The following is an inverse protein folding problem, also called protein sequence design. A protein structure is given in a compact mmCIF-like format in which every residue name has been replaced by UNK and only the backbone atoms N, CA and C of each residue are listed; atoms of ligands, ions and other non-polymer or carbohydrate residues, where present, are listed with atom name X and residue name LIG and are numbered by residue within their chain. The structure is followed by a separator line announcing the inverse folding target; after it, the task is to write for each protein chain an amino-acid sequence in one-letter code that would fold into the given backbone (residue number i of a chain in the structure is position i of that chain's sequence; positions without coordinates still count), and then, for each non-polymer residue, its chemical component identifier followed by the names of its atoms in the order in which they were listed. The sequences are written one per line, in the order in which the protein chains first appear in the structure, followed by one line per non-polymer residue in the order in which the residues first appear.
data_IF_691353623701
#
_entry.id   IF_691353623701
#
_cell.length_a   1.000
_cell.length_b   1.000
_cell.length_c   1.000
_cell.angle_alpha   90.00
_cell.angle_beta   90.00
_cell.angle_gamma   90.00
#
_symmetry.space_group_name_H-M   'P 1'
#
loop_
_entity.id
_entity.type
_entity.pdbx_description
1 polymer ?
2 non-polymer ?
3 non-polymer ?
4 water ?
#
# COMPACT_ATOMS: atom_id res chain seq x y z
N UNK A 9 -2.13 -16.94 15.84
CA UNK A 9 -2.92 -17.99 15.16
C UNK A 9 -2.62 -18.07 13.65
N UNK A 10 -3.43 -18.88 12.96
CA UNK A 10 -3.53 -18.86 11.51
C UNK A 10 -4.82 -18.12 11.07
N UNK A 11 -5.73 -17.88 12.00
CA UNK A 11 -6.80 -16.91 11.80
C UNK A 11 -6.23 -15.47 11.91
N UNK A 12 -4.97 -15.30 11.57
CA UNK A 12 -4.36 -13.96 11.45
C UNK A 12 -4.03 -13.84 10.02
N UNK A 13 -4.57 -12.84 9.34
CA UNK A 13 -4.17 -12.69 7.92
C UNK A 13 -2.66 -12.58 7.71
N UNK A 14 -2.11 -13.27 6.72
CA UNK A 14 -0.78 -12.97 6.24
C UNK A 14 -0.63 -11.56 5.63
N UNK A 15 -1.53 -11.16 4.73
CA UNK A 15 -1.45 -9.83 4.08
C UNK A 15 -2.67 -9.01 4.33
N UNK A 16 -2.46 -7.81 4.86
CA UNK A 16 -3.57 -6.84 5.02
C UNK A 16 -3.22 -5.62 4.17
N UNK A 17 -4.21 -5.13 3.38
CA UNK A 17 -4.06 -3.93 2.57
C UNK A 17 -5.11 -2.89 2.92
N UNK A 18 -4.71 -1.62 2.87
CA UNK A 18 -5.56 -0.54 3.28
C UNK A 18 -5.67 0.53 2.22
N UNK A 19 -6.91 0.82 1.83
CA UNK A 19 -7.21 2.00 1.04
C UNK A 19 -7.56 3.13 1.99
N UNK A 20 -6.74 4.18 1.96
CA UNK A 20 -6.98 5.35 2.79
C UNK A 20 -7.90 6.29 1.97
N UNK A 21 -8.73 7.04 2.64
CA UNK A 21 -9.70 7.88 1.98
C UNK A 21 -10.39 8.72 3.07
N UNK A 22 -11.11 9.77 2.67
CA UNK A 22 -11.81 10.63 3.61
C UNK A 22 -11.05 11.85 4.18
N UNK A 23 -9.89 12.18 3.67
CA UNK A 23 -9.09 13.28 4.24
C UNK A 23 -9.72 14.65 4.04
N UNK A 24 -10.18 14.93 2.85
CA UNK A 24 -10.86 16.19 2.58
C UNK A 24 -12.18 16.30 3.27
N UNK A 25 -13.00 15.27 3.22
CA UNK A 25 -14.24 15.25 4.02
C UNK A 25 -13.96 15.59 5.47
N UNK A 26 -12.90 15.01 6.00
CA UNK A 26 -12.52 15.20 7.38
C UNK A 26 -12.08 16.65 7.61
N UNK A 27 -11.20 17.15 6.77
CA UNK A 27 -10.78 18.53 6.86
C UNK A 27 -12.03 19.39 6.88
N UNK A 28 -12.79 19.27 5.83
CA UNK A 28 -13.98 20.04 5.66
C UNK A 28 -14.73 20.06 6.96
N UNK A 29 -14.98 18.90 7.54
CA UNK A 29 -15.81 18.88 8.72
C UNK A 29 -15.06 19.41 9.97
N UNK A 30 -13.74 19.39 9.99
CA UNK A 30 -13.02 19.96 11.11
C UNK A 30 -12.76 21.48 10.92
N UNK A 31 -13.25 22.06 9.84
CA UNK A 31 -12.91 23.44 9.46
C UNK A 31 -11.45 23.72 9.20
N UNK A 32 -10.75 22.79 8.58
CA UNK A 32 -9.32 22.80 8.56
C UNK A 32 -8.85 22.56 7.14
N UNK A 33 -7.57 22.70 6.85
CA UNK A 33 -7.14 22.57 5.46
C UNK A 33 -6.99 21.08 5.07
N UNK A 34 -7.18 20.81 3.79
CA UNK A 34 -7.00 19.44 3.31
C UNK A 34 -5.56 18.98 3.54
N UNK A 35 -4.60 19.87 3.46
CA UNK A 35 -3.20 19.51 3.74
C UNK A 35 -3.08 19.01 5.16
N UNK A 36 -3.83 19.63 6.05
CA UNK A 36 -3.78 19.16 7.41
C UNK A 36 -4.52 17.82 7.55
N UNK A 37 -5.59 17.62 6.77
CA UNK A 37 -6.26 16.30 6.72
C UNK A 37 -5.31 15.20 6.33
N UNK A 38 -4.58 15.43 5.25
CA UNK A 38 -3.55 14.54 4.80
C UNK A 38 -2.46 14.28 5.80
N UNK A 39 -2.00 15.32 6.49
CA UNK A 39 -0.87 15.15 7.40
C UNK A 39 -1.27 14.31 8.61
N UNK A 40 -2.48 14.57 9.11
CA UNK A 40 -2.98 13.80 10.24
C UNK A 40 -3.24 12.32 9.84
N UNK A 41 -3.66 12.11 8.60
CA UNK A 41 -3.76 10.76 8.04
C UNK A 41 -2.45 10.03 8.11
N UNK A 42 -1.44 10.63 7.51
CA UNK A 42 -0.18 9.98 7.37
C UNK A 42 0.46 9.76 8.76
N UNK A 43 0.16 10.65 9.69
CA UNK A 43 0.69 10.46 11.02
C UNK A 43 0.15 9.22 11.67
N UNK A 44 -1.02 8.74 11.24
CA UNK A 44 -1.60 7.50 11.77
C UNK A 44 -0.81 6.29 11.34
N UNK A 45 -0.10 6.40 10.21
CA UNK A 45 0.44 5.17 9.63
C UNK A 45 1.37 4.40 10.54
N UNK A 46 2.23 5.13 11.25
CA UNK A 46 3.28 4.45 11.97
C UNK A 46 2.64 3.56 13.05
N UNK A 47 1.54 4.01 13.66
CA UNK A 47 0.93 3.21 14.72
C UNK A 47 0.21 2.00 14.15
N UNK A 48 -0.39 2.22 12.99
CA UNK A 48 -1.04 1.13 12.27
C UNK A 48 -0.01 0.10 11.94
N UNK A 49 1.13 0.51 11.41
CA UNK A 49 2.15 -0.43 11.04
C UNK A 49 2.67 -1.23 12.28
N UNK A 50 2.87 -0.51 13.37
CA UNK A 50 3.42 -1.14 14.59
C UNK A 50 2.44 -2.12 15.12
N UNK A 51 1.18 -1.72 15.08
CA UNK A 51 0.16 -2.60 15.58
C UNK A 51 0.07 -3.86 14.71
N UNK A 52 0.15 -3.72 13.39
CA UNK A 52 0.03 -4.90 12.52
C UNK A 52 1.22 -5.85 12.79
N UNK A 53 2.38 -5.25 13.01
CA UNK A 53 3.58 -6.01 13.37
C UNK A 53 3.35 -6.79 14.66
N UNK A 54 2.83 -6.13 15.69
CA UNK A 54 2.57 -6.81 16.94
C UNK A 54 1.61 -7.91 16.76
N UNK A 55 0.64 -7.74 15.87
CA UNK A 55 -0.36 -8.82 15.68
C UNK A 55 0.20 -9.97 14.88
N UNK A 56 1.41 -9.86 14.35
CA UNK A 56 1.95 -11.02 13.62
C UNK A 56 1.46 -11.09 12.15
N UNK A 57 0.92 -9.98 11.64
CA UNK A 57 0.63 -9.85 10.21
C UNK A 57 1.98 -9.87 9.51
N UNK A 58 2.09 -10.59 8.43
CA UNK A 58 3.35 -10.65 7.70
C UNK A 58 3.60 -9.57 6.68
N UNK A 59 2.50 -9.04 6.14
CA UNK A 59 2.59 -7.94 5.17
C UNK A 59 1.42 -6.99 5.34
N UNK A 60 1.76 -5.73 5.54
CA UNK A 60 0.83 -4.60 5.43
C UNK A 60 1.18 -3.72 4.24
N UNK A 61 0.14 -3.49 3.43
CA UNK A 61 0.23 -2.57 2.30
C UNK A 61 -0.68 -1.37 2.57
N UNK A 62 -0.11 -0.16 2.49
CA UNK A 62 -0.89 1.05 2.51
C UNK A 62 -0.81 1.69 1.13
N UNK A 63 -1.99 1.97 0.59
CA UNK A 63 -2.10 2.59 -0.75
C UNK A 63 -2.18 4.06 -0.53
N UNK A 64 -1.14 4.74 -1.02
CA UNK A 64 -0.88 6.17 -0.79
C UNK A 64 -1.21 7.00 -2.01
N UNK A 65 -1.10 6.45 -3.20
CA UNK A 65 -1.32 7.29 -4.37
C UNK A 65 -1.63 6.45 -5.60
N UNK A 66 -2.74 6.75 -6.25
CA UNK A 66 -3.05 6.13 -7.52
C UNK A 66 -2.55 6.96 -8.71
N UNK A 67 -2.53 6.36 -9.92
CA UNK A 67 -2.28 7.12 -11.16
C UNK A 67 -3.31 8.19 -11.47
N UNK A 68 -4.58 7.92 -11.18
CA UNK A 68 -5.66 8.87 -11.38
C UNK A 68 -5.48 10.07 -10.43
N UNK A 69 -4.87 9.87 -9.27
CA UNK A 69 -4.67 10.97 -8.30
C UNK A 69 -3.73 12.04 -8.82
N UNK A 70 -2.91 11.71 -9.79
CA UNK A 70 -2.13 12.75 -10.49
C UNK A 70 -3.01 13.75 -11.24
N UNK A 71 -4.34 13.55 -11.26
CA UNK A 71 -5.28 14.50 -11.82
C UNK A 71 -5.81 15.57 -10.87
N UNK A 72 -5.42 15.50 -9.60
CA UNK A 72 -5.79 16.51 -8.57
C UNK A 72 -4.94 17.73 -8.82
N UNK A 73 -5.13 18.81 -8.06
CA UNK A 73 -4.34 20.02 -8.29
C UNK A 73 -2.85 19.75 -8.08
N UNK A 74 -2.00 20.44 -8.82
CA UNK A 74 -0.60 20.26 -8.65
C UNK A 74 -0.18 20.57 -7.26
N UNK A 75 -0.80 21.56 -6.62
CA UNK A 75 -0.34 21.93 -5.28
C UNK A 75 -0.63 20.75 -4.34
N UNK A 76 -1.84 20.15 -4.43
CA UNK A 76 -2.27 19.04 -3.55
C UNK A 76 -1.27 17.88 -3.70
N UNK A 77 -1.00 17.51 -4.93
CA UNK A 77 -0.14 16.38 -5.19
C UNK A 77 1.27 16.63 -4.67
N UNK A 78 1.75 17.87 -4.79
CA UNK A 78 3.09 18.20 -4.30
C UNK A 78 3.15 18.15 -2.83
N UNK A 79 2.12 18.68 -2.18
CA UNK A 79 2.09 18.56 -0.74
C UNK A 79 2.14 17.09 -0.31
N UNK A 80 1.40 16.21 -0.99
CA UNK A 80 1.40 14.77 -0.63
C UNK A 80 2.76 14.17 -0.78
N UNK A 81 3.44 14.49 -1.89
CA UNK A 81 4.76 13.95 -2.16
C UNK A 81 5.72 14.32 -1.04
N UNK A 82 5.64 15.56 -0.56
CA UNK A 82 6.54 16.01 0.54
C UNK A 82 6.21 15.37 1.89
N UNK A 83 4.92 15.30 2.21
CA UNK A 83 4.44 14.58 3.38
C UNK A 83 4.96 13.16 3.32
N UNK A 84 4.93 12.53 2.15
CA UNK A 84 5.45 11.15 2.06
C UNK A 84 6.98 11.03 2.25
N UNK A 85 7.72 11.96 1.67
CA UNK A 85 9.15 12.03 1.92
C UNK A 85 9.44 12.18 3.40
N UNK A 86 8.68 13.05 4.05
CA UNK A 86 8.87 13.25 5.49
C UNK A 86 8.57 11.94 6.25
N UNK A 87 7.52 11.23 5.82
CA UNK A 87 7.14 9.95 6.48
C UNK A 87 8.25 8.93 6.36
N UNK A 88 8.78 8.79 5.15
CA UNK A 88 9.89 7.89 4.89
C UNK A 88 11.25 8.27 5.56
N UNK A 89 11.39 9.57 5.87
CA UNK A 89 12.59 10.05 6.55
C UNK A 89 12.56 9.98 8.06
N UNK A 90 11.44 10.33 8.70
CA UNK A 90 11.34 10.20 10.13
C UNK A 90 10.73 8.84 10.48
N UNK A 91 9.45 8.65 10.18
CA UNK A 91 8.72 7.50 10.71
C UNK A 91 9.22 6.19 10.19
N UNK A 92 9.50 6.06 8.91
CA UNK A 92 9.90 4.75 8.46
C UNK A 92 11.28 4.34 8.94
N UNK A 93 12.18 5.32 8.96
CA UNK A 93 13.52 5.13 9.54
C UNK A 93 13.40 4.57 10.98
N UNK A 94 12.50 5.10 11.76
CA UNK A 94 12.32 4.59 13.11
C UNK A 94 11.87 3.13 13.06
N UNK A 95 10.89 2.85 12.22
CA UNK A 95 10.31 1.53 12.17
C UNK A 95 11.32 0.44 11.73
N UNK A 96 12.11 0.75 10.73
CA UNK A 96 13.03 -0.23 10.21
C UNK A 96 14.16 -0.48 11.22
N UNK A 97 14.52 0.54 12.01
CA UNK A 97 15.67 0.41 12.96
C UNK A 97 15.25 0.08 14.37
N UNK A 98 13.95 0.00 14.62
CA UNK A 98 13.40 -0.40 15.90
C UNK A 98 13.48 -1.91 16.03
N UNK A 99 13.05 -2.41 17.18
CA UNK A 99 13.07 -3.86 17.38
C UNK A 99 12.05 -4.58 16.49
N UNK A 100 11.11 -3.85 15.94
CA UNK A 100 10.16 -4.44 14.98
C UNK A 100 10.83 -4.87 13.69
N UNK A 101 11.95 -4.25 13.35
CA UNK A 101 12.78 -4.78 12.30
C UNK A 101 11.98 -4.92 11.00
N UNK A 102 11.21 -3.89 10.73
CA UNK A 102 10.29 -3.86 9.61
C UNK A 102 11.04 -3.80 8.30
N UNK A 103 10.60 -4.57 7.30
CA UNK A 103 11.15 -4.41 5.98
C UNK A 103 10.29 -3.47 5.14
N UNK A 104 10.91 -2.47 4.48
CA UNK A 104 10.20 -1.50 3.68
C UNK A 104 10.38 -1.72 2.20
N UNK A 105 9.29 -1.71 1.42
CA UNK A 105 9.40 -1.56 -0.01
C UNK A 105 8.30 -0.67 -0.48
N UNK A 106 8.53 -0.08 -1.63
CA UNK A 106 7.50 0.69 -2.31
C UNK A 106 7.20 -0.03 -3.61
N UNK A 107 5.93 -0.01 -3.99
CA UNK A 107 5.54 -0.47 -5.34
C UNK A 107 4.71 0.60 -6.03
N UNK A 108 4.73 0.48 -7.35
CA UNK A 108 4.09 1.42 -8.25
C UNK A 108 5.05 1.99 -9.31
N UNK A 109 4.63 3.02 -10.05
CA UNK A 109 5.43 3.59 -11.16
C UNK A 109 6.34 4.67 -10.57
N UNK A 110 7.48 4.26 -10.04
CA UNK A 110 8.33 5.16 -9.26
C UNK A 110 8.95 6.27 -10.13
N UNK A 111 9.10 5.95 -11.42
CA UNK A 111 9.57 6.84 -12.48
C UNK A 111 8.77 8.09 -12.47
N UNK A 112 7.60 8.04 -11.88
CA UNK A 112 6.65 9.09 -11.97
C UNK A 112 6.63 9.98 -10.72
N UNK A 113 7.41 9.65 -9.72
CA UNK A 113 7.45 10.50 -8.55
C UNK A 113 8.64 11.45 -8.69
N UNK A 114 8.63 12.57 -7.97
CA UNK A 114 9.85 13.35 -8.00
C UNK A 114 11.05 12.61 -7.43
N UNK A 115 12.21 13.15 -7.79
CA UNK A 115 13.50 12.56 -7.52
C UNK A 115 13.68 12.51 -6.03
N UNK A 116 13.25 13.52 -5.33
CA UNK A 116 13.40 13.47 -3.89
C UNK A 116 12.64 12.33 -3.23
N UNK A 117 11.47 11.98 -3.77
CA UNK A 117 10.68 10.89 -3.21
C UNK A 117 11.30 9.57 -3.58
N UNK A 118 11.76 9.48 -4.81
CA UNK A 118 12.45 8.27 -5.22
C UNK A 118 13.68 7.94 -4.35
N UNK A 119 14.32 9.00 -3.87
CA UNK A 119 15.52 8.87 -3.08
C UNK A 119 15.17 8.44 -1.70
N UNK A 120 14.17 9.08 -1.11
CA UNK A 120 13.63 8.61 0.18
C UNK A 120 13.25 7.11 0.17
N UNK A 121 12.71 6.68 -0.96
CA UNK A 121 12.26 5.34 -1.10
C UNK A 121 13.46 4.44 -1.06
N UNK A 122 14.44 4.66 -1.96
CA UNK A 122 15.63 3.77 -2.00
C UNK A 122 16.44 3.83 -0.73
N UNK A 123 16.46 4.96 -0.07
CA UNK A 123 17.14 5.01 1.23
C UNK A 123 16.44 4.09 2.26
N UNK A 124 15.12 4.12 2.29
CA UNK A 124 14.42 3.29 3.31
C UNK A 124 14.43 1.83 2.90
N UNK A 125 14.50 1.60 1.61
CA UNK A 125 14.55 0.23 1.14
C UNK A 125 15.97 -0.33 1.43
N UNK A 126 17.00 0.49 1.23
CA UNK A 126 18.36 0.04 1.56
C UNK A 126 18.52 -0.19 3.07
N UNK A 127 18.08 0.78 3.83
CA UNK A 127 18.17 0.72 5.28
C UNK A 127 17.58 -0.57 5.83
N UNK A 128 16.49 -1.07 5.23
CA UNK A 128 15.66 -2.15 5.80
C UNK A 128 15.90 -3.43 5.03
N UNK A 129 16.81 -3.36 4.09
CA UNK A 129 16.99 -4.44 3.14
C UNK A 129 17.18 -5.83 3.69
N UNK A 130 17.88 -5.95 4.82
CA UNK A 130 18.21 -7.23 5.43
C UNK A 130 17.29 -7.61 6.60
N UNK A 131 16.41 -6.68 6.98
CA UNK A 131 15.47 -6.88 8.08
C UNK A 131 14.66 -8.12 7.86
N UNK A 132 14.16 -8.65 8.96
CA UNK A 132 13.42 -9.87 8.93
C UNK A 132 12.05 -9.75 9.55
N UNK A 133 11.64 -8.56 10.00
CA UNK A 133 10.30 -8.40 10.61
C UNK A 133 9.20 -8.26 9.55
N UNK A 134 8.08 -7.66 9.92
CA UNK A 134 6.95 -7.59 9.02
C UNK A 134 7.34 -6.77 7.81
N UNK A 135 6.90 -7.21 6.66
CA UNK A 135 7.02 -6.41 5.39
C UNK A 135 5.89 -5.31 5.39
N UNK A 136 6.28 -4.09 5.04
CA UNK A 136 5.44 -2.91 4.86
C UNK A 136 5.67 -2.42 3.45
N UNK A 137 4.62 -2.50 2.60
CA UNK A 137 4.65 -1.99 1.26
C UNK A 137 3.86 -0.69 1.20
N UNK A 138 4.49 0.33 0.64
CA UNK A 138 3.81 1.57 0.37
C UNK A 138 3.58 1.54 -1.09
N UNK A 139 2.32 1.54 -1.46
CA UNK A 139 1.94 1.52 -2.86
C UNK A 139 1.66 2.96 -3.30
N UNK A 140 2.52 3.44 -4.18
CA UNK A 140 2.53 4.86 -4.52
C UNK A 140 2.67 4.98 -6.05
N UNK A 141 1.74 5.71 -6.70
CA UNK A 141 1.61 5.70 -8.15
C UNK A 141 1.36 4.27 -8.62
N UNK A 142 0.55 3.56 -7.83
CA UNK A 142 0.19 2.16 -8.11
C UNK A 142 -1.29 2.08 -8.52
N UNK A 143 -1.53 1.38 -9.59
CA UNK A 143 -2.88 1.12 -10.08
C UNK A 143 -2.97 -0.33 -10.55
N UNK A 144 -4.11 -0.98 -10.28
CA UNK A 144 -4.23 -2.40 -10.60
C UNK A 144 -4.26 -2.74 -12.05
N UNK A 145 -4.94 -1.91 -12.86
CA UNK A 145 -4.92 -2.11 -14.32
C UNK A 145 -3.53 -1.93 -14.87
N UNK A 146 -2.85 -0.89 -14.41
CA UNK A 146 -1.49 -0.61 -14.88
C UNK A 146 -0.58 -1.78 -14.54
N UNK A 147 -0.78 -2.37 -13.36
CA UNK A 147 0.03 -3.56 -12.92
C UNK A 147 -0.18 -4.72 -13.88
N UNK A 148 -1.42 -5.00 -14.21
CA UNK A 148 -1.69 -6.09 -15.09
C UNK A 148 -1.10 -5.81 -16.49
N UNK A 149 -1.33 -4.59 -16.97
CA UNK A 149 -0.86 -4.22 -18.30
C UNK A 149 0.67 -4.41 -18.35
N UNK A 150 1.36 -3.83 -17.39
CA UNK A 150 2.82 -3.95 -17.27
C UNK A 150 3.27 -5.39 -17.14
N UNK A 151 2.60 -6.22 -16.35
CA UNK A 151 2.86 -7.66 -16.43
C UNK A 151 2.74 -8.29 -17.81
N UNK A 152 1.63 -7.97 -18.48
CA UNK A 152 1.37 -8.51 -19.79
C UNK A 152 2.48 -8.08 -20.76
N UNK A 153 2.92 -6.85 -20.62
CA UNK A 153 3.96 -6.33 -21.49
C UNK A 153 5.29 -7.06 -21.26
N UNK A 154 5.70 -7.21 -20.00
CA UNK A 154 6.94 -7.96 -19.75
C UNK A 154 6.90 -9.36 -20.32
N UNK A 155 5.77 -10.02 -20.14
CA UNK A 155 5.61 -11.39 -20.59
C UNK A 155 5.66 -11.45 -22.10
N UNK A 156 5.09 -10.42 -22.74
CA UNK A 156 5.11 -10.36 -24.20
C UNK A 156 6.54 -10.15 -24.74
N UNK A 157 7.31 -9.29 -24.08
CA UNK A 157 8.70 -9.11 -24.45
C UNK A 157 9.48 -10.42 -24.37
N UNK A 158 9.19 -11.19 -23.33
CA UNK A 158 9.87 -12.46 -23.10
C UNK A 158 9.45 -13.44 -24.15
N UNK A 159 8.21 -13.33 -24.64
CA UNK A 159 7.68 -14.20 -25.67
C UNK A 159 8.38 -13.84 -26.96
N UNK A 160 8.58 -12.53 -27.16
CA UNK A 160 9.17 -12.03 -28.37
C UNK A 160 10.62 -12.51 -28.45
N UNK A 161 11.33 -12.67 -27.34
CA UNK A 161 12.71 -13.10 -27.39
C UNK A 161 12.80 -14.62 -27.23
N UNK A 162 11.77 -15.38 -27.54
CA UNK A 162 11.80 -16.83 -27.38
C UNK A 162 12.01 -17.35 -25.97
N UNK A 163 12.18 -16.47 -24.98
CA UNK A 163 12.33 -16.87 -23.57
C UNK A 163 11.12 -17.62 -22.99
N UNK A 164 9.95 -17.42 -23.61
CA UNK A 164 8.70 -17.94 -23.09
C UNK A 164 7.82 -18.20 -24.26
N UNK A 165 7.03 -19.27 -24.23
CA UNK A 165 6.02 -19.47 -25.27
C UNK A 165 4.60 -19.10 -24.72
N UNK A 166 3.68 -18.73 -25.62
CA UNK A 166 2.32 -18.40 -25.19
C UNK A 166 1.63 -19.41 -24.27
N UNK A 167 1.70 -20.71 -24.59
CA UNK A 167 1.10 -21.69 -23.69
C UNK A 167 1.84 -21.94 -22.40
N UNK A 168 3.00 -21.34 -22.19
CA UNK A 168 3.57 -21.32 -20.87
C UNK A 168 2.90 -20.33 -19.97
N UNK A 169 1.98 -19.49 -20.47
CA UNK A 169 1.45 -18.43 -19.57
C UNK A 169 0.38 -19.02 -18.67
N UNK A 170 0.64 -19.05 -17.38
CA UNK A 170 -0.39 -19.47 -16.47
C UNK A 170 -0.46 -18.45 -15.36
N UNK A 171 -1.32 -18.67 -14.36
CA UNK A 171 -1.43 -17.72 -13.25
C UNK A 171 -0.14 -17.44 -12.63
N UNK A 172 0.58 -18.53 -12.35
CA UNK A 172 1.80 -18.40 -11.63
C UNK A 172 2.80 -17.55 -12.40
N UNK A 173 2.83 -17.76 -13.69
CA UNK A 173 3.73 -16.96 -14.49
C UNK A 173 3.30 -15.51 -14.46
N UNK A 174 2.00 -15.34 -14.61
CA UNK A 174 1.47 -13.98 -14.54
C UNK A 174 1.78 -13.28 -13.26
N UNK A 175 1.61 -13.98 -12.16
CA UNK A 175 1.88 -13.47 -10.85
C UNK A 175 3.31 -13.01 -10.62
N UNK A 176 4.27 -13.72 -11.19
CA UNK A 176 5.70 -13.32 -11.09
C UNK A 176 6.11 -12.07 -11.85
N UNK A 177 5.23 -11.54 -12.73
CA UNK A 177 5.55 -10.27 -13.45
C UNK A 177 4.77 -9.03 -12.95
N UNK A 178 3.95 -9.26 -11.94
CA UNK A 178 3.29 -8.17 -11.29
C UNK A 178 4.15 -7.48 -10.28
N UNK A 179 3.74 -6.26 -9.91
CA UNK A 179 4.52 -5.47 -8.97
C UNK A 179 4.55 -6.06 -7.57
N UNK A 180 3.63 -6.99 -7.33
CA UNK A 180 3.61 -7.68 -6.08
C UNK A 180 4.56 -8.90 -6.04
N UNK A 181 5.39 -9.08 -7.09
CA UNK A 181 6.30 -10.23 -7.11
C UNK A 181 7.40 -10.12 -6.06
N UNK A 182 7.49 -8.99 -5.39
CA UNK A 182 8.36 -8.84 -4.26
C UNK A 182 7.86 -9.54 -2.96
N UNK A 183 6.68 -10.16 -2.96
CA UNK A 183 6.20 -10.86 -1.77
C UNK A 183 5.74 -12.20 -2.11
N UNK A 184 5.74 -13.06 -1.11
CA UNK A 184 5.15 -14.36 -1.27
C UNK A 184 3.72 -14.39 -0.86
N UNK A 185 3.23 -13.26 -0.36
CA UNK A 185 1.82 -13.02 -0.02
C UNK A 185 1.15 -11.92 -0.87
N UNK A 186 1.18 -12.05 -2.21
CA UNK A 186 0.75 -10.90 -3.09
C UNK A 186 -0.73 -10.55 -2.95
N UNK A 187 -1.46 -11.59 -2.61
CA UNK A 187 -2.87 -11.48 -2.56
C UNK A 187 -3.29 -11.15 -1.06
N UNK A 188 -3.89 -9.97 -0.81
CA UNK A 188 -4.32 -9.68 0.55
C UNK A 188 -5.36 -10.65 1.00
N UNK A 189 -5.29 -11.03 2.27
CA UNK A 189 -6.34 -11.84 2.91
C UNK A 189 -7.54 -10.92 3.30
N UNK A 190 -7.17 -9.69 3.63
CA UNK A 190 -8.08 -8.66 4.17
C UNK A 190 -7.76 -7.29 3.54
N UNK A 191 -8.77 -6.65 2.95
CA UNK A 191 -8.66 -5.34 2.34
C UNK A 191 -9.58 -4.41 3.11
N UNK A 192 -9.00 -3.37 3.65
CA UNK A 192 -9.72 -2.42 4.44
C UNK A 192 -9.86 -1.14 3.63
N UNK A 193 -11.06 -0.58 3.60
CA UNK A 193 -11.25 0.74 2.96
C UNK A 193 -12.01 1.65 3.91
N UNK A 194 -11.36 2.74 4.28
CA UNK A 194 -11.94 3.79 5.11
C UNK A 194 -12.79 4.74 4.27
N UNK A 195 -13.64 5.45 5.00
CA UNK A 195 -14.43 6.55 4.56
C UNK A 195 -15.71 6.10 3.84
N UNK A 196 -16.05 4.85 3.90
CA UNK A 196 -17.42 4.50 3.50
C UNK A 196 -17.68 4.10 2.05
N UNK A 197 -16.78 4.41 1.08
CA UNK A 197 -17.06 4.03 -0.27
C UNK A 197 -16.79 2.54 -0.42
N UNK A 198 -17.58 1.95 -1.31
CA UNK A 198 -17.54 0.49 -1.54
C UNK A 198 -17.16 0.24 -2.99
N UNK A 199 -15.86 0.44 -3.23
CA UNK A 199 -15.27 0.24 -4.53
C UNK A 199 -13.75 0.18 -4.32
N UNK A 200 -13.04 -0.27 -5.38
CA UNK A 200 -11.62 -0.52 -5.40
C UNK A 200 -10.83 0.66 -5.93
N UNK A 201 -11.47 1.50 -6.72
CA UNK A 201 -10.85 2.70 -7.23
C UNK A 201 -9.53 2.44 -7.94
N UNK A 202 -9.43 1.29 -8.62
CA UNK A 202 -8.25 0.92 -9.37
C UNK A 202 -7.04 0.66 -8.48
N UNK A 203 -7.33 0.08 -7.33
CA UNK A 203 -6.25 -0.55 -6.52
C UNK A 203 -5.94 -1.92 -7.12
N UNK A 204 -5.38 -2.86 -6.33
CA UNK A 204 -5.26 -4.24 -6.79
C UNK A 204 -6.51 -4.73 -7.45
N UNK A 205 -6.32 -5.52 -8.51
CA UNK A 205 -7.39 -6.21 -9.13
C UNK A 205 -7.05 -7.69 -9.19
N UNK A 206 -5.96 -8.04 -9.91
CA UNK A 206 -5.51 -9.44 -10.00
C UNK A 206 -5.40 -10.05 -8.59
N UNK A 207 -4.96 -9.25 -7.65
CA UNK A 207 -4.57 -9.73 -6.33
C UNK A 207 -5.77 -10.00 -5.43
N UNK A 208 -6.99 -9.77 -5.89
CA UNK A 208 -8.17 -9.82 -4.99
C UNK A 208 -9.26 -10.87 -5.12
N UNK A 209 -8.97 -12.07 -5.70
CA UNK A 209 -10.08 -12.91 -6.06
C UNK A 209 -10.80 -13.50 -4.83
N UNK A 210 -10.08 -13.69 -3.76
CA UNK A 210 -10.61 -14.22 -2.50
C UNK A 210 -10.39 -13.39 -1.29
N UNK A 211 -9.78 -12.24 -1.45
CA UNK A 211 -9.76 -11.23 -0.39
C UNK A 211 -11.10 -10.88 0.27
N UNK A 212 -11.07 -10.86 1.61
CA UNK A 212 -12.22 -10.38 2.40
C UNK A 212 -12.18 -8.87 2.41
N UNK A 213 -13.31 -8.25 2.10
CA UNK A 213 -13.44 -6.81 2.11
C UNK A 213 -14.04 -6.33 3.41
N UNK A 214 -13.50 -5.23 3.90
CA UNK A 214 -13.98 -4.58 5.06
C UNK A 214 -14.06 -3.12 4.84
N UNK A 215 -15.29 -2.61 4.94
CA UNK A 215 -15.57 -1.19 4.73
C UNK A 215 -15.97 -0.55 6.02
N UNK A 216 -15.32 0.55 6.39
CA UNK A 216 -15.73 1.32 7.55
C UNK A 216 -16.05 2.69 7.08
N UNK A 217 -17.06 3.30 7.68
CA UNK A 217 -17.37 4.75 7.44
C UNK A 217 -16.31 5.72 7.99
N UNK A 218 -15.53 5.29 8.94
CA UNK A 218 -14.52 6.10 9.53
C UNK A 218 -13.63 6.78 8.51
N UNK A 219 -13.54 8.11 8.62
CA UNK A 219 -12.58 8.89 7.87
C UNK A 219 -11.14 8.59 8.27
N UNK A 220 -10.24 8.49 7.29
CA UNK A 220 -8.92 8.00 7.64
C UNK A 220 -8.13 8.85 8.64
N UNK A 221 -8.28 10.17 8.61
CA UNK A 221 -7.60 10.85 9.71
C UNK A 221 -8.04 10.38 11.12
N UNK A 222 -9.24 9.84 11.28
CA UNK A 222 -9.67 9.28 12.55
C UNK A 222 -9.34 7.81 12.73
N UNK A 223 -8.64 7.21 11.76
CA UNK A 223 -8.45 5.75 11.73
C UNK A 223 -7.18 5.38 12.53
N UNK A 224 -7.38 4.62 13.61
CA UNK A 224 -6.28 4.20 14.48
C UNK A 224 -6.11 2.71 14.61
N UNK A 225 -5.30 2.36 15.60
CA UNK A 225 -5.04 0.96 15.93
C UNK A 225 -6.28 0.14 16.23
N UNK A 226 -7.26 0.74 16.93
CA UNK A 226 -8.51 0.10 17.27
C UNK A 226 -9.29 -0.27 16.01
N UNK A 227 -9.22 0.59 14.99
CA UNK A 227 -9.89 0.36 13.71
C UNK A 227 -9.28 -0.80 12.97
N UNK A 228 -7.97 -0.95 13.04
CA UNK A 228 -7.33 -2.17 12.56
C UNK A 228 -7.77 -3.42 13.32
N UNK A 229 -7.81 -3.31 14.65
CA UNK A 229 -8.34 -4.39 15.50
C UNK A 229 -9.77 -4.79 15.10
N UNK A 230 -10.58 -3.79 14.88
CA UNK A 230 -11.94 -4.04 14.44
C UNK A 230 -11.99 -4.79 13.11
N UNK A 231 -11.21 -4.34 12.13
CA UNK A 231 -11.16 -5.01 10.85
C UNK A 231 -10.73 -6.44 11.05
N UNK A 232 -9.74 -6.67 11.92
CA UNK A 232 -9.30 -8.04 12.17
C UNK A 232 -10.35 -8.98 12.86
N UNK A 233 -11.12 -8.41 13.79
CA UNK A 233 -12.17 -9.16 14.44
C UNK A 233 -13.26 -9.52 13.43
N UNK A 234 -13.64 -8.59 12.53
CA UNK A 234 -14.54 -8.97 11.41
C UNK A 234 -13.96 -10.12 10.59
N UNK A 235 -12.68 -10.02 10.27
CA UNK A 235 -12.05 -11.02 9.46
C UNK A 235 -12.17 -12.40 10.15
N UNK A 236 -11.88 -12.46 11.45
CA UNK A 236 -11.89 -13.70 12.20
C UNK A 236 -13.32 -14.29 12.25
N UNK A 237 -14.33 -13.44 12.36
CA UNK A 237 -15.71 -13.89 12.16
C UNK A 237 -16.12 -14.45 10.76
N UNK A 238 -15.37 -14.29 9.69
CA UNK A 238 -15.86 -14.79 8.41
C UNK A 238 -15.51 -16.29 8.22
#
# INVERSE_FOLDING_TARGET
LAGAETEIDEVTPNHVAIIIDGHRKWAKSRGVTVQEGHQTGVNNWKHIISRASQLGIKLLTIWALSPQNFNRSKMEVDFLMRIYEDFLRSDVKELVTSQQDIQFSAIGDKSRLPEYLQDAISYAEGLSQANKGMHFILAVAYGGREDIVEAARKIAAKVEHGILRPDDIDEATFEQHLMTNITKFPSPDLLIRAAGEQRLSNFFLWQLPFTEFYFTPKLFPDFGEADLLDALASYRCRYRGFGERKGIHEASAWSHPQFEK
#
